data_IF_248608482221
#
_entry.id   IF_248608482221
#
_cell.length_a   1.000
_cell.length_b   1.000
_cell.length_c   1.000
_cell.angle_alpha   90.00
_cell.angle_beta   90.00
_cell.angle_gamma   90.00
#
_symmetry.space_group_name_H-M   'P 1'
#
loop_
_entity.id
_entity.type
_entity.pdbx_description
1 polymer ?
#
# COMPACT_ATOMS: atom_id res chain seq x y z
N UNK A 1 12.62 -17.68 20.95
CA UNK A 1 11.86 -16.11 20.53
C UNK A 1 11.34 -16.54 18.95
N UNK A 2 10.37 -15.96 18.88
CA UNK A 2 9.81 -16.07 17.27
C UNK A 2 10.12 -15.20 16.85
N UNK A 3 10.40 -15.24 15.70
CA UNK A 3 11.24 -13.66 15.08
C UNK A 3 9.77 -13.26 14.50
N UNK A 4 9.62 -12.28 14.73
CA UNK A 4 8.33 -11.32 13.65
C UNK A 4 8.61 -11.23 12.46
N UNK A 5 7.57 -11.18 11.48
CA UNK A 5 7.82 -11.11 10.06
C UNK A 5 8.21 -9.69 10.09
N UNK A 6 9.73 -9.55 9.32
CA UNK A 6 9.81 -8.38 8.97
C UNK A 6 9.49 -8.30 7.47
N UNK A 7 8.81 -8.98 6.73
CA UNK A 7 8.87 -9.27 5.46
C UNK A 7 7.46 -8.29 5.17
N UNK A 8 7.80 -6.91 4.39
CA UNK A 8 6.55 -6.14 3.90
C UNK A 8 5.59 -6.87 3.12
N UNK A 9 4.91 -6.58 3.36
CA UNK A 9 3.44 -7.41 2.50
C UNK A 9 2.95 -5.97 1.29
N UNK A 10 2.51 -6.65 -0.23
CA UNK A 10 1.86 -5.44 -0.98
C UNK A 10 0.87 -4.43 -0.38
N UNK A 11 0.58 -3.62 -0.26
CA UNK A 11 -0.49 -2.80 0.22
C UNK A 11 -2.35 -3.29 -0.84
N UNK A 12 -2.00 -4.21 -1.46
CA UNK A 12 -3.27 -5.12 -2.15
C UNK A 12 -3.88 -5.92 -0.86
N UNK A 13 -2.90 -6.40 -0.29
CA UNK A 13 -3.25 -6.80 0.78
C UNK A 13 -3.56 -6.64 1.80
N UNK A 14 -3.99 -5.02 2.15
CA UNK A 14 -4.71 -4.02 3.20
C UNK A 14 -5.90 -4.76 3.28
N UNK A 15 -6.60 -4.92 4.44
CA UNK A 15 -7.79 -5.18 4.70
C UNK A 15 -8.58 -3.85 5.08
N UNK A 16 -10.24 -3.90 4.74
CA UNK A 16 -10.70 -2.33 4.96
C UNK A 16 -10.50 -1.96 6.32
N UNK A 17 -10.93 -0.57 6.52
CA UNK A 17 -10.08 -0.47 7.64
C UNK A 17 -8.79 -0.32 8.43
N UNK A 18 -8.18 -1.93 7.43
CA UNK A 18 -6.74 -1.70 8.07
C UNK A 18 -6.18 -0.74 7.80
N UNK A 19 -4.94 0.13 8.55
CA UNK A 19 -4.06 0.42 8.51
C UNK A 19 -2.23 0.21 8.75
N UNK A 20 -1.83 0.62 7.83
CA UNK A 20 -0.17 0.24 8.01
C UNK A 20 1.12 1.53 7.59
N UNK A 21 2.25 0.77 7.90
CA UNK A 21 2.68 2.08 7.37
C UNK A 21 3.65 1.83 6.13
N UNK A 22 3.87 2.41 5.42
CA UNK A 22 4.48 2.38 3.99
C UNK A 22 6.02 2.21 3.80
N UNK A 23 6.23 0.95 3.97
CA UNK A 23 8.01 0.45 4.16
C UNK A 23 8.87 0.62 2.60
N UNK A 24 8.31 0.85 1.55
CA UNK A 24 8.61 0.63 0.15
C UNK A 24 7.80 1.21 -0.82
N UNK A 25 8.30 1.71 -1.83
CA UNK A 25 7.32 2.05 -3.31
C UNK A 25 8.83 1.08 -4.29
N UNK A 26 8.56 0.28 -4.29
CA UNK A 26 9.72 -0.71 -5.20
C UNK A 26 8.93 -0.46 -7.09
N UNK A 27 9.53 0.16 -7.80
CA UNK A 27 10.00 0.42 -9.00
C UNK A 27 9.80 -0.54 -10.18
N UNK A 28 9.09 -1.03 -10.60
CA UNK A 28 9.16 -2.43 -11.61
C UNK A 28 9.48 -1.73 -13.15
N UNK A 29 10.12 -3.13 -13.49
CA UNK A 29 11.00 -2.82 -15.05
C UNK A 29 9.72 -2.28 -15.89
N UNK A 30 8.38 -2.46 -15.53
CA UNK A 30 7.36 -2.34 -16.89
C UNK A 30 6.58 -0.61 -16.51
N UNK A 31 7.01 -0.40 -15.82
CA UNK A 31 6.69 0.86 -15.85
C UNK A 31 6.74 2.12 -14.95
N UNK A 32 5.79 3.13 -14.94
CA UNK A 32 5.77 3.86 -13.98
C UNK A 32 5.04 4.36 -13.34
N UNK A 33 4.46 3.62 -12.49
CA UNK A 33 3.57 3.15 -11.68
C UNK A 33 4.28 3.98 -10.18
N UNK A 34 5.07 3.22 -9.46
CA UNK A 34 5.97 3.39 -8.61
C UNK A 34 6.43 5.32 -8.84
N UNK A 35 7.13 5.29 -9.68
CA UNK A 35 7.25 7.10 -9.84
C UNK A 35 5.70 8.14 -10.35
N UNK A 36 4.87 7.49 -10.70
CA UNK A 36 3.54 8.27 -10.40
C UNK A 36 2.94 8.48 -9.31
N UNK A 37 3.20 7.11 -8.23
CA UNK A 37 2.93 7.43 -7.08
C UNK A 37 3.65 8.40 -6.14
N UNK A 38 5.21 8.25 -5.76
CA UNK A 38 6.33 8.81 -5.48
C UNK A 38 5.83 10.78 -5.78
N UNK A 39 5.37 10.79 -7.52
CA UNK A 39 5.18 12.30 -7.88
C UNK A 39 3.99 12.74 -7.35
N UNK A 40 2.70 12.06 -6.56
CA UNK A 40 1.55 12.35 -6.34
C UNK A 40 1.56 12.04 -4.31
N UNK A 41 2.89 11.76 -3.85
CA UNK A 41 3.33 12.31 -2.50
C UNK A 41 3.26 10.81 -1.50
N UNK A 42 2.88 9.96 -2.38
CA UNK A 42 3.51 8.71 -1.76
C UNK A 42 4.95 8.54 -1.39
N UNK A 43 5.45 8.08 0.31
CA UNK A 43 6.68 7.92 0.80
C UNK A 43 6.54 7.07 1.31
N UNK A 44 7.68 6.32 1.60
CA UNK A 44 8.13 6.18 3.06
C UNK A 44 8.18 6.46 3.95
N UNK A 45 7.51 5.92 5.02
CA UNK A 45 7.00 6.17 6.30
C UNK A 45 5.99 6.60 6.60
N UNK A 46 4.93 7.02 5.37
CA UNK A 46 4.00 7.56 5.87
C UNK A 46 2.63 6.35 6.12
N UNK A 47 1.48 6.41 7.16
CA UNK A 47 0.54 6.20 7.42
C UNK A 47 -0.55 5.66 6.14
N UNK A 48 -0.84 4.60 5.77
CA UNK A 48 -1.85 4.19 5.19
C UNK A 48 -3.28 3.30 5.62
N UNK A 49 -4.13 3.84 5.14
CA UNK A 49 -5.55 2.76 5.47
C UNK A 49 -6.30 2.50 4.78
N UNK A 50 -6.80 1.46 4.24
CA UNK A 50 -7.58 0.96 3.34
C UNK A 50 -8.91 1.38 3.42
N UNK A 51 -9.88 2.43 2.58
CA UNK A 51 -11.27 2.67 3.10
C UNK A 51 -11.87 1.50 2.21
N UNK A 52 -11.82 0.89 1.08
CA UNK A 52 -12.80 0.35 -0.04
C UNK A 52 -12.06 -0.71 -0.57
N UNK A 53 -13.13 -1.93 -0.77
CA UNK A 53 -12.24 -3.02 -1.21
C UNK A 53 -13.39 -3.58 -2.33
N UNK A 54 -13.90 -3.19 -3.09
CA UNK A 54 -15.49 -3.33 -4.43
C UNK A 54 -14.74 -4.62 -4.21
N UNK A 55 -15.68 -5.62 -4.70
CA UNK A 55 -15.60 -6.56 -5.40
C UNK A 55 -14.70 -6.81 -7.20
N UNK A 56 -14.35 -8.35 -7.13
CA UNK A 56 -13.82 -8.65 -8.82
C UNK A 56 -12.75 -7.47 -9.02
N UNK A 57 -11.55 -7.23 -8.18
CA UNK A 57 -10.55 -6.87 -8.82
C UNK A 57 -10.70 -4.98 -9.11
N UNK A 58 -11.76 -4.63 -8.92
CA UNK A 58 -11.52 -3.26 -9.38
C UNK A 58 -10.98 -2.62 -7.97
N UNK A 59 -10.50 -1.59 -8.65
CA UNK A 59 -9.73 -0.38 -7.67
C UNK A 59 -10.00 -0.07 -6.36
N UNK A 60 -9.38 -0.35 -5.25
CA UNK A 60 -9.61 -0.14 -3.64
C UNK A 60 -9.09 1.34 -3.63
N UNK A 61 -9.53 1.27 -2.42
CA UNK A 61 -9.53 3.22 -2.12
C UNK A 61 -8.76 3.26 -1.10
N UNK A 62 -7.78 4.49 -0.92
CA UNK A 62 -6.83 4.39 0.36
C UNK A 62 -6.83 5.27 0.73
N UNK A 63 -6.37 5.89 2.37
CA UNK A 63 -6.01 7.17 2.84
C UNK A 63 -4.79 7.13 2.70
N UNK A 64 -3.97 8.27 2.27
CA UNK A 64 -2.88 8.76 2.45
C UNK A 64 -2.20 10.05 2.83
N UNK A 65 -1.89 10.67 3.61
CA UNK A 65 -1.74 12.08 4.10
C UNK A 65 -2.44 12.69 4.20
N UNK A 66 -3.74 12.51 4.24
CA UNK A 66 -4.89 13.10 4.22
C UNK A 66 -5.80 13.60 3.21
N UNK A 67 -5.15 12.71 1.99
CA UNK A 67 -5.95 12.84 0.59
C UNK A 67 -6.29 10.80 0.35
N UNK A 68 -7.57 11.04 -0.40
CA UNK A 68 -7.39 9.12 -0.62
C UNK A 68 -7.36 8.95 -2.50
N UNK A 69 -6.73 7.93 -2.46
CA UNK A 69 -6.67 7.24 -3.86
C UNK A 69 -7.16 6.30 -4.30
N UNK A 70 -7.77 5.81 -5.51
CA UNK A 70 -8.47 5.02 -5.88
C UNK A 70 -7.14 4.51 -6.94
N UNK A 71 -6.63 2.81 -6.63
CA UNK A 71 -5.39 2.42 -6.76
C UNK A 71 -5.60 0.49 -7.61
N UNK A 72 -5.49 0.56 -8.43
CA UNK A 72 -5.78 -0.76 -9.44
C UNK A 72 -4.66 -1.52 -8.31
N UNK A 73 -4.68 -2.37 -8.60
CA UNK A 73 -3.95 -3.98 -8.38
C UNK A 73 -2.32 -3.69 -8.83
N UNK A 74 -2.55 -3.40 -10.11
CA UNK A 74 -1.00 -2.90 -10.52
C UNK A 74 -0.05 -2.10 -9.42
N UNK A 75 -1.11 -1.09 -9.38
CA UNK A 75 -0.58 -0.26 -9.29
C UNK A 75 -0.42 -0.50 -7.59
N UNK A 76 -1.09 -0.66 -6.71
CA UNK A 76 -1.16 -1.38 -5.78
C UNK A 76 0.42 -2.10 -4.84
N UNK A 77 0.35 -2.99 -6.02
CA UNK A 77 1.39 -4.09 -5.75
C UNK A 77 2.64 -3.48 -5.94
N UNK A 78 3.31 -2.46 -6.28
CA UNK A 78 4.64 -1.48 -6.35
C UNK A 78 4.48 -0.84 -4.77
N UNK A 79 3.66 -1.05 -4.35
CA UNK A 79 3.71 -0.33 -2.29
C UNK A 79 3.86 -1.28 -2.20
N UNK A 80 4.52 -1.54 -0.87
CA UNK A 80 4.72 -2.16 -0.02
C UNK A 80 4.54 -1.40 1.65
N UNK A 81 4.01 -2.23 2.44
CA UNK A 81 3.75 -1.89 3.76
C UNK A 81 3.92 -2.83 5.01
N UNK A 82 4.18 -2.52 6.04
CA UNK A 82 4.22 -3.20 7.21
C UNK A 82 4.06 -4.72 7.17
N UNK A 83 4.76 -5.53 8.20
CA UNK A 83 3.71 -6.68 8.47
C UNK A 83 2.55 -6.24 9.10
N UNK A 84 1.65 -7.16 9.29
CA UNK A 84 0.64 -7.36 10.13
C UNK A 84 1.36 -7.04 11.27
N UNK A 85 0.42 -5.75 12.07
CA UNK A 85 0.94 -5.64 13.53
C UNK A 85 0.42 -6.47 14.32
N UNK A 86 0.70 -6.87 15.51
CA UNK A 86 0.12 -7.75 16.38
C UNK A 86 -0.18 -7.18 17.53
N UNK A 87 0.00 -5.94 17.52
CA UNK A 87 -0.73 -5.20 18.59
C UNK A 87 -1.93 -5.25 19.38
#
# INVERSE_FOLDING_TARGET
MTPQSTVSRPLWQLAVDESSQITAIKANTLGSAAQRLIDIGFREGQRVTCLMRPGFGAPRVYAVGGATYSLDQRTASVVFVSPESSA
#
